data_IF_499839505755
#
_entry.id   IF_499839505755
#
_cell.length_a   1.000
_cell.length_b   1.000
_cell.length_c   1.000
_cell.angle_alpha   90.00
_cell.angle_beta   90.00
_cell.angle_gamma   90.00
#
_symmetry.space_group_name_H-M   'P 1'
#
loop_
_entity.id
_entity.type
_entity.pdbx_description
1 polymer ?
#
# COMPACT_ATOMS: atom_id res chain seq x y z
N UNK A 1 -42.14 16.30 -25.93
CA UNK A 1 -41.70 15.40 -26.03
C UNK A 1 -40.13 16.74 -26.53
N UNK A 2 -39.48 16.69 -25.23
CA UNK A 2 -38.27 17.10 -25.63
C UNK A 2 -37.49 16.25 -24.05
N UNK A 3 -36.31 16.06 -24.64
CA UNK A 3 -34.78 16.36 -23.63
C UNK A 3 -34.66 14.83 -22.60
N UNK A 4 -34.24 13.81 -23.22
CA UNK A 4 -33.78 12.42 -22.36
C UNK A 4 -32.82 12.35 -23.14
N UNK A 5 -31.84 13.26 -23.49
CA UNK A 5 -30.10 12.60 -24.43
C UNK A 5 -29.09 13.57 -23.56
N UNK A 6 -29.11 14.47 -22.45
CA UNK A 6 -28.87 15.11 -21.90
C UNK A 6 -27.65 14.06 -20.54
N UNK A 7 -28.73 12.99 -20.02
CA UNK A 7 -28.11 12.21 -18.85
C UNK A 7 -27.35 11.57 -19.06
N UNK A 8 -27.18 11.03 -20.32
CA UNK A 8 -26.12 10.00 -20.46
C UNK A 8 -24.90 11.10 -20.73
N UNK A 9 -24.70 11.82 -20.93
CA UNK A 9 -23.28 12.56 -21.57
C UNK A 9 -22.50 12.52 -20.15
N UNK A 10 -23.19 13.10 -19.14
CA UNK A 10 -22.27 13.69 -17.60
C UNK A 10 -21.68 12.79 -16.97
N UNK A 11 -22.89 11.14 -17.44
CA UNK A 11 -21.95 10.04 -16.23
C UNK A 11 -20.88 9.08 -17.52
N UNK A 12 -20.73 9.65 -18.87
CA UNK A 12 -19.91 9.14 -19.59
C UNK A 12 -18.67 9.82 -19.64
N UNK A 13 -18.82 11.34 -19.40
CA UNK A 13 -17.35 12.48 -19.16
C UNK A 13 -16.97 12.10 -17.89
N UNK A 14 -17.71 11.27 -16.84
CA UNK A 14 -17.11 11.19 -15.52
C UNK A 14 -16.44 9.65 -15.78
N UNK A 15 -16.51 9.04 -16.65
CA UNK A 15 -15.81 8.12 -16.99
C UNK A 15 -14.55 7.96 -17.93
N UNK A 16 -14.13 9.74 -18.22
CA UNK A 16 -12.80 9.96 -18.65
C UNK A 16 -11.74 9.74 -17.92
N UNK A 17 -11.07 8.72 -17.60
CA UNK A 17 -9.76 8.96 -16.28
C UNK A 17 -9.48 8.77 -15.78
N UNK A 18 -10.15 8.26 -14.70
CA UNK A 18 -9.01 8.37 -12.90
C UNK A 18 -7.49 8.88 -13.37
N UNK A 19 -7.28 9.99 -13.34
CA UNK A 19 -5.75 10.86 -13.33
C UNK A 19 -4.88 9.49 -12.32
N UNK A 20 -3.96 9.54 -13.03
CA UNK A 20 -2.64 8.40 -12.06
C UNK A 20 -2.41 9.46 -11.16
N UNK A 21 -2.81 10.06 -10.89
CA UNK A 21 -1.96 11.19 -9.85
C UNK A 21 -3.41 10.68 -8.61
N UNK A 22 -4.54 10.60 -8.83
CA UNK A 22 -5.81 9.99 -8.00
C UNK A 22 -5.60 8.67 -7.75
N UNK A 23 -5.25 7.87 -8.63
CA UNK A 23 -5.31 5.93 -8.65
C UNK A 23 -3.35 6.29 -7.43
N UNK A 24 -2.59 6.89 -7.91
CA UNK A 24 -1.92 6.79 -6.71
C UNK A 24 -1.56 7.49 -5.30
N UNK A 25 -2.42 7.98 -5.31
CA UNK A 25 -3.44 9.14 -3.63
C UNK A 25 -3.90 7.77 -2.98
N UNK A 26 -5.25 6.96 -3.87
CA UNK A 26 -5.95 6.29 -3.31
C UNK A 26 -4.82 5.14 -2.81
N UNK A 27 -4.39 4.28 -3.73
CA UNK A 27 -2.49 3.34 -3.55
C UNK A 27 -1.95 3.48 -2.02
N UNK A 28 -1.79 4.59 -2.17
CA UNK A 28 -0.75 5.41 -0.98
C UNK A 28 -1.97 5.66 0.05
N UNK A 29 -2.39 5.74 0.15
CA UNK A 29 -3.58 5.91 1.25
C UNK A 29 -3.85 4.68 1.78
N UNK A 30 -4.22 3.67 1.04
CA UNK A 30 -4.35 1.89 1.08
C UNK A 30 -3.12 1.55 1.93
N UNK A 31 -2.34 1.58 1.42
CA UNK A 31 -0.68 1.13 1.72
C UNK A 31 -0.41 1.58 3.21
N UNK A 32 -1.09 2.71 3.44
CA UNK A 32 -0.71 3.54 4.22
C UNK A 32 -1.57 3.12 5.94
N UNK A 33 -2.71 2.66 5.55
CA UNK A 33 -4.22 2.60 6.63
C UNK A 33 -3.82 0.76 6.68
N UNK A 34 -3.46 0.01 5.43
CA UNK A 34 -3.45 -1.09 5.95
C UNK A 34 -2.41 -1.91 7.10
N UNK A 35 -2.42 -3.05 7.76
CA UNK A 35 -1.45 -3.32 8.40
C UNK A 35 -0.71 -4.73 7.40
N UNK A 36 -0.84 -5.10 6.34
CA UNK A 36 0.04 -5.61 5.84
C UNK A 36 0.78 -5.18 4.59
N UNK A 37 1.71 -5.84 4.00
CA UNK A 37 1.55 -5.05 2.44
C UNK A 37 0.78 -5.36 1.37
N UNK A 38 0.29 -4.61 0.58
CA UNK A 38 -0.59 -4.48 -0.43
C UNK A 38 -0.18 -4.67 -1.65
N UNK A 39 -0.73 -4.91 -2.61
CA UNK A 39 -0.26 -5.60 -4.25
C UNK A 39 0.60 -4.31 -4.75
N UNK A 40 1.70 -4.52 -4.80
CA UNK A 40 2.63 -3.66 -6.04
C UNK A 40 2.00 -3.06 -6.97
N UNK A 41 1.45 -1.80 -7.03
CA UNK A 41 0.98 -0.92 -8.25
C UNK A 41 1.72 -0.83 -9.45
N UNK A 42 2.61 -1.54 -9.56
CA UNK A 42 3.76 -1.43 -11.20
C UNK A 42 3.54 -0.84 -11.81
N UNK A 43 2.52 -0.99 -12.78
CA UNK A 43 2.30 -0.52 -14.34
C UNK A 43 1.94 1.34 -13.67
N UNK A 44 0.87 1.31 -12.73
CA UNK A 44 0.93 2.91 -12.21
C UNK A 44 1.96 3.76 -11.79
N UNK A 45 3.21 3.18 -10.81
CA UNK A 45 4.31 3.60 -10.85
C UNK A 45 5.17 3.92 -12.07
N UNK A 46 5.29 3.29 -13.00
CA UNK A 46 6.01 3.18 -14.08
C UNK A 46 5.20 4.22 -15.31
N UNK A 47 4.21 4.16 -15.04
CA UNK A 47 3.53 5.38 -16.03
C UNK A 47 3.70 7.10 -14.93
N UNK A 48 3.48 7.13 -13.73
CA UNK A 48 3.85 8.15 -12.52
C UNK A 48 5.26 8.78 -12.77
N UNK A 49 6.29 7.74 -12.99
CA UNK A 49 7.38 7.72 -13.04
C UNK A 49 7.03 8.92 -14.48
N UNK A 50 6.99 7.66 -15.91
CA UNK A 50 6.97 8.53 -17.20
C UNK A 50 6.44 10.07 -17.01
N UNK A 51 5.11 9.78 -16.21
CA UNK A 51 4.73 12.01 -16.16
C UNK A 51 5.71 12.44 -16.03
N UNK A 52 6.35 11.92 -14.53
CA UNK A 52 6.85 13.24 -14.04
C UNK A 52 8.61 13.86 -14.63
N UNK A 53 9.42 12.63 -15.75
CA UNK A 53 10.27 12.91 -16.20
C UNK A 53 9.69 13.73 -17.27
N UNK A 54 8.68 13.82 -18.24
CA UNK A 54 7.97 14.37 -18.87
C UNK A 54 8.00 16.02 -18.46
N UNK A 55 7.04 15.65 -17.50
CA UNK A 55 7.36 16.97 -17.15
C UNK A 55 8.23 17.89 -16.74
N UNK A 56 9.17 17.80 -16.24
CA UNK A 56 10.42 18.14 -15.74
C UNK A 56 11.19 18.60 -17.23
N UNK A 57 10.96 17.56 -18.22
CA UNK A 57 11.83 17.83 -19.54
C UNK A 57 10.63 19.26 -20.24
N UNK A 58 9.78 19.32 -20.11
CA UNK A 58 8.76 20.63 -20.15
C UNK A 58 9.47 21.61 -19.41
N UNK A 59 9.17 21.50 -18.42
CA UNK A 59 9.69 22.84 -17.34
C UNK A 59 10.94 23.35 -17.52
N UNK A 60 12.53 22.31 -18.23
CA UNK A 60 13.04 23.01 -18.68
C UNK A 60 13.02 23.76 -20.08
N UNK A 61 11.99 23.29 -21.05
CA UNK A 61 11.83 23.81 -22.25
C UNK A 61 11.27 25.10 -21.87
N UNK A 62 10.43 25.06 -21.04
CA UNK A 62 9.92 26.36 -21.04
C UNK A 62 10.23 27.77 -20.51
N UNK A 63 11.34 27.24 -19.62
CA UNK A 63 12.68 28.21 -19.09
C UNK A 63 13.19 28.75 -20.20
N UNK A 64 13.84 28.49 -21.12
CA UNK A 64 14.49 28.21 -22.02
C UNK A 64 13.76 29.24 -23.33
N UNK A 65 12.29 28.76 -23.49
CA UNK A 65 11.81 29.91 -24.45
C UNK A 65 10.87 31.01 -23.76
N UNK A 66 11.36 31.11 -22.33
CA UNK A 66 10.48 32.79 -21.79
C UNK A 66 9.56 32.93 -21.56
N UNK A 67 8.81 31.35 -21.27
CA UNK A 67 7.15 31.37 -20.73
C UNK A 67 7.54 32.00 -19.17
N UNK A 68 6.14 32.97 -19.25
CA UNK A 68 5.80 33.86 -18.08
C UNK A 68 6.57 32.77 -16.54
N UNK A 69 7.07 33.17 -16.00
CA UNK A 69 7.78 32.55 -14.94
C UNK A 69 6.52 32.34 -13.62
N UNK A 70 5.59 32.64 -13.70
CA UNK A 70 4.74 32.52 -12.57
C UNK A 70 4.18 31.06 -12.96
N UNK A 71 3.62 30.71 -14.51
CA UNK A 71 3.48 29.52 -15.25
C UNK A 71 4.44 28.50 -14.78
N UNK A 72 5.96 28.72 -15.08
CA UNK A 72 6.74 27.77 -14.69
C UNK A 72 6.58 27.50 -13.32
N UNK A 73 6.32 28.35 -12.68
CA UNK A 73 6.12 28.11 -10.56
C UNK A 73 5.16 26.77 -10.66
N UNK A 74 4.29 27.35 -11.24
CA UNK A 74 2.98 26.44 -10.90
C UNK A 74 3.06 25.05 -11.52
N UNK A 75 3.77 24.73 -12.55
CA UNK A 75 4.34 23.22 -13.26
C UNK A 75 5.33 22.83 -11.99
N UNK A 76 6.29 23.65 -11.59
CA UNK A 76 7.12 23.00 -10.62
C UNK A 76 6.27 22.67 -9.00
N UNK A 77 5.47 23.17 -8.88
CA UNK A 77 4.65 23.05 -7.67
C UNK A 77 3.67 21.50 -7.87
N UNK A 78 3.18 21.81 -8.91
CA UNK A 78 2.40 20.71 -8.41
C UNK A 78 3.79 19.18 -9.30
N UNK A 79 4.63 19.37 -9.67
CA UNK A 79 5.51 18.60 -9.92
C UNK A 79 6.19 18.17 -8.78
N UNK A 80 6.55 18.99 -7.57
CA UNK A 80 6.73 18.51 -6.20
C UNK A 80 6.20 17.51 -5.47
N UNK A 81 4.74 18.22 -5.75
CA UNK A 81 3.41 17.55 -5.44
C UNK A 81 3.53 16.00 -5.50
N UNK A 82 3.62 15.77 -6.81
CA UNK A 82 3.73 14.48 -7.36
C UNK A 82 5.00 13.21 -7.20
N UNK A 83 5.81 14.25 -7.31
CA UNK A 83 7.19 13.30 -6.52
C UNK A 83 6.50 13.05 -5.06
N UNK A 84 6.66 13.83 -4.53
CA UNK A 84 6.33 13.36 -2.89
C UNK A 84 5.20 12.16 -3.13
N UNK A 85 4.49 12.51 -3.11
CA UNK A 85 3.05 11.33 -3.13
C UNK A 85 3.91 9.94 -3.52
N UNK A 86 4.83 10.32 -4.71
CA UNK A 86 5.01 8.82 -5.37
C UNK A 86 6.40 8.18 -4.40
N UNK A 87 7.51 9.06 -4.41
CA UNK A 87 8.50 8.41 -2.68
C UNK A 87 7.69 8.28 -1.78
N UNK A 88 6.07 8.98 -1.11
CA UNK A 88 5.75 8.74 -0.28
C UNK A 88 5.23 7.13 0.26
N UNK A 89 4.31 7.07 -1.09
CA UNK A 89 3.84 5.37 -1.28
C UNK A 89 5.17 4.58 -1.33
N UNK A 90 6.17 4.89 -2.03
CA UNK A 90 7.21 3.92 -1.92
C UNK A 90 7.81 3.77 -0.59
N UNK A 91 8.36 4.66 -0.16
CA UNK A 91 9.04 4.51 1.07
C UNK A 91 7.66 3.80 2.61
N UNK A 92 6.63 4.16 2.37
CA UNK A 92 5.78 3.72 3.36
C UNK A 92 5.84 1.81 3.27
N UNK A 93 6.10 1.62 1.92
CA UNK A 93 5.95 0.29 1.61
C UNK A 93 6.88 -0.37 1.95
N UNK A 94 8.38 0.43 1.85
CA UNK A 94 9.48 -0.36 2.39
C UNK A 94 9.61 -0.43 3.69
N UNK A 95 8.88 0.82 4.79
CA UNK A 95 8.97 0.57 6.06
C UNK A 95 8.13 -0.80 6.30
N UNK A 96 7.41 -1.09 5.51
CA UNK A 96 6.37 -2.47 5.62
C UNK A 96 7.64 -3.61 5.98
N UNK A 97 8.32 -3.42 4.36
CA UNK A 97 8.79 -4.81 4.15
C UNK A 97 10.04 -4.78 4.81
N UNK A 98 10.73 -3.78 5.64
CA UNK A 98 11.77 -4.03 6.81
C UNK A 98 11.00 -4.36 7.82
N UNK A 99 9.67 -4.23 8.69
CA UNK A 99 9.58 -4.63 9.30
C UNK A 99 9.01 -6.23 9.49
N UNK A 100 8.42 -6.39 7.87
CA UNK A 100 7.90 -8.04 8.27
C UNK A 100 8.49 -9.25 7.10
N UNK A 101 10.01 -8.56 7.46
CA UNK A 101 10.74 -9.09 5.85
C UNK A 101 11.08 -10.47 5.83
N UNK A 102 11.25 -11.09 7.82
CA UNK A 102 11.19 -12.49 7.32
C UNK A 102 9.66 -13.59 7.24
N UNK A 103 8.57 -12.96 7.61
CA UNK A 103 7.41 -13.21 7.33
C UNK A 103 7.19 -13.21 5.51
N UNK A 104 7.65 -11.89 5.32
CA UNK A 104 7.43 -11.78 3.47
C UNK A 104 8.48 -12.88 2.58
N UNK A 105 9.50 -13.32 3.30
CA UNK A 105 9.82 -14.04 2.53
C UNK A 105 9.91 -15.80 2.68
N UNK A 106 8.80 -15.69 3.70
CA UNK A 106 8.36 -16.94 4.05
C UNK A 106 6.97 -17.22 3.15
N UNK A 107 6.26 -16.38 3.62
CA UNK A 107 4.87 -16.70 2.29
C UNK A 107 4.98 -15.81 1.07
N UNK A 108 4.68 -16.85 0.14
CA UNK A 108 4.66 -17.21 -1.38
C UNK A 108 3.85 -15.71 -1.55
N UNK A 109 2.62 -15.66 -1.03
CA UNK A 109 1.40 -15.09 -1.42
C UNK A 109 2.18 -13.20 -0.88
N UNK A 110 2.92 -13.42 0.02
CA UNK A 110 3.46 -11.85 0.72
C UNK A 110 4.22 -11.06 -0.36
N UNK A 111 5.11 -12.37 -0.56
CA UNK A 111 6.55 -12.13 -1.35
C UNK A 111 6.02 -11.66 -2.94
N UNK A 112 4.75 -12.65 -3.62
CA UNK A 112 4.29 -12.28 -4.80
C UNK A 112 3.68 -10.40 -5.29
N UNK A 113 2.93 -10.04 -3.66
CA UNK A 113 3.03 -8.39 -3.46
C UNK A 113 4.12 -7.77 -3.51
N UNK A 114 5.49 -7.51 -4.18
CA UNK A 114 6.79 -6.78 -3.89
C UNK A 114 6.77 -6.84 -5.42
N UNK A 115 7.38 -5.65 -6.02
CA UNK A 115 8.05 -5.51 -6.95
C UNK A 115 10.11 -6.47 -7.28
N UNK A 116 10.41 -6.76 -8.18
CA UNK A 116 11.79 -7.46 -8.36
C UNK A 116 12.48 -6.77 -7.11
N UNK A 117 12.77 -5.03 -7.15
CA UNK A 117 13.24 -4.23 -6.32
C UNK A 117 13.49 -4.51 -5.05
N UNK A 118 11.88 -4.14 -4.23
CA UNK A 118 11.70 -4.69 -3.54
C UNK A 118 11.85 -5.85 -2.53
N UNK A 119 12.18 -7.11 -3.77
CA UNK A 119 12.43 -8.22 -3.33
C UNK A 119 13.55 -8.50 -3.18
N UNK A 120 14.69 -7.75 -3.95
CA UNK A 120 15.93 -8.05 -3.46
C UNK A 120 16.29 -6.66 -2.46
N UNK A 121 15.75 -5.72 -2.12
CA UNK A 121 16.11 -5.06 -0.56
C UNK A 121 15.56 -5.81 0.27
N UNK A 122 14.25 -7.05 0.58
CA UNK A 122 14.03 -7.63 1.07
C UNK A 122 14.99 -8.67 1.86
N UNK A 123 15.36 -9.34 0.29
CA UNK A 123 16.63 -9.79 0.77
C UNK A 123 17.80 -10.34 1.34
N UNK A 124 18.34 -8.41 1.09
CA UNK A 124 19.36 -8.34 1.51
C UNK A 124 19.32 -7.93 2.97
N UNK A 125 18.26 -7.24 3.20
CA UNK A 125 18.14 -6.41 4.85
C UNK A 125 17.83 -7.84 5.42
N UNK A 126 16.70 -8.68 5.34
CA UNK A 126 16.87 -10.05 6.12
C UNK A 126 18.35 -10.78 6.07
N UNK A 127 19.40 -10.81 5.04
CA UNK A 127 20.53 -11.67 5.05
C UNK A 127 21.81 -10.41 6.02
N UNK A 128 21.73 -9.13 6.02
CA UNK A 128 22.51 -8.27 6.45
C UNK A 128 21.71 -8.29 8.20
N UNK A 129 20.82 -8.08 8.28
CA UNK A 129 20.10 -8.37 9.98
C UNK A 129 20.73 -9.56 10.61
N UNK A 130 20.56 -10.71 9.60
CA UNK A 130 21.19 -11.89 10.51
C UNK A 130 22.03 -12.13 10.28
N UNK A 131 23.41 -11.71 9.75
CA UNK A 131 24.76 -11.70 10.20
C UNK A 131 24.95 -10.74 11.31
N UNK A 132 24.20 -9.78 11.02
CA UNK A 132 24.73 -8.34 12.03
C UNK A 132 24.14 -9.51 13.68
N UNK A 133 23.29 -9.91 13.75
CA UNK A 133 22.78 -10.56 15.02
C UNK A 133 23.59 -12.39 14.94
N UNK A 134 24.26 -12.98 13.91
CA UNK A 134 25.16 -13.72 14.36
C UNK A 134 26.05 -13.31 15.10
N UNK A 135 27.21 -12.45 14.49
CA UNK A 135 28.00 -11.75 14.40
C UNK A 135 28.37 -11.64 16.33
N UNK A 136 26.83 -10.70 16.53
CA UNK A 136 27.01 -9.58 17.84
C UNK A 136 26.45 -10.61 19.12
N UNK A 137 25.74 -11.37 18.63
CA UNK A 137 25.09 -12.23 20.19
C UNK A 137 24.89 -13.67 19.63
N UNK A 138 24.60 -13.97 18.47
CA UNK A 138 23.82 -15.51 18.59
C UNK A 138 25.02 -16.35 18.55
N UNK A 139 25.91 -16.02 18.17
CA UNK A 139 27.47 -17.41 18.22
C UNK A 139 27.89 -17.36 19.86
N UNK A 140 27.76 -16.48 20.48
CA UNK A 140 27.79 -16.28 21.74
C UNK A 140 27.01 -17.21 22.92
N UNK A 141 25.70 -17.38 22.43
CA UNK A 141 24.70 -18.13 22.98
C UNK A 141 24.94 -19.75 22.77
N UNK A 142 24.34 -20.34 24.25
CA UNK A 142 24.21 -21.94 23.82
C UNK A 142 23.47 -21.96 22.73
N UNK A 143 23.64 -23.11 21.92
CA UNK A 143 23.11 -23.96 20.79
C UNK A 143 21.70 -24.06 20.44
N UNK A 144 20.71 -23.84 21.56
CA UNK A 144 19.58 -23.92 21.59
C UNK A 144 19.02 -22.77 21.47
N UNK A 145 19.45 -21.80 21.23
CA UNK A 145 19.31 -20.18 20.91
C UNK A 145 20.03 -19.41 20.22
N UNK A 146 20.54 -19.79 18.95
CA UNK A 146 21.55 -19.56 18.18
C UNK A 146 20.62 -18.92 16.86
N UNK A 147 19.25 -19.19 16.83
CA UNK A 147 18.48 -18.65 15.73
C UNK A 147 18.04 -17.48 15.80
N UNK A 148 17.71 -16.56 14.68
CA UNK A 148 17.06 -15.41 14.60
C UNK A 148 15.45 -15.36 14.76
N UNK A 149 14.87 -16.55 14.00
CA UNK A 149 13.40 -17.07 13.83
C UNK A 149 12.83 -17.52 15.14
N UNK A 150 13.54 -18.28 15.90
CA UNK A 150 13.31 -19.06 16.85
C UNK A 150 13.64 -18.64 18.36
N UNK A 151 12.81 -18.56 19.62
CA UNK A 151 13.08 -18.31 20.46
C UNK A 151 14.05 -19.08 21.20
N UNK A 152 13.75 -20.67 21.12
CA UNK A 152 14.53 -22.10 21.19
C UNK A 152 14.01 -22.73 20.16
N UNK A 153 15.20 -24.03 20.33
CA UNK A 153 15.24 -25.19 19.20
C UNK A 153 13.97 -26.20 19.41
N UNK A 154 13.10 -25.63 20.54
CA UNK A 154 12.50 -26.85 21.05
C UNK A 154 10.37 -25.93 20.36
N UNK A 155 10.78 -25.00 19.81
CA UNK A 155 9.95 -24.13 19.39
C UNK A 155 9.52 -24.32 18.00
N UNK A 156 8.62 -25.32 17.96
CA UNK A 156 7.78 -26.02 16.76
C UNK A 156 7.93 -24.63 15.35
N UNK A 157 7.09 -23.36 16.14
CA UNK A 157 7.18 -22.19 15.19
C UNK A 157 8.00 -21.15 15.32
N UNK A 158 8.27 -20.22 14.05
CA UNK A 158 9.01 -19.18 14.30
C UNK A 158 8.04 -17.79 14.94
N UNK A 159 7.89 -18.04 16.47
CA UNK A 159 8.04 -17.41 17.07
C UNK A 159 8.49 -16.05 17.28
N UNK A 160 9.40 -15.72 16.89
CA UNK A 160 10.40 -14.62 17.01
C UNK A 160 10.14 -13.36 15.88
N UNK A 161 10.04 -14.28 14.60
CA UNK A 161 9.05 -13.76 13.19
C UNK A 161 8.14 -12.63 13.73
N UNK A 162 8.32 -11.56 13.56
CA UNK A 162 6.97 -10.16 13.50
C UNK A 162 6.13 -10.50 12.15
N UNK A 163 4.66 -10.82 12.82
CA UNK A 163 3.58 -11.04 11.33
C UNK A 163 2.79 -9.79 11.32
N UNK A 164 1.98 -9.50 10.71
CA UNK A 164 1.06 -8.03 10.17
C UNK A 164 -0.04 -8.41 10.92
N UNK A 165 -0.79 -7.87 11.95
CA UNK A 165 -2.09 -7.89 13.24
C UNK A 165 -3.03 -7.59 12.28
N UNK A 166 -4.03 -8.61 11.68
CA UNK A 166 -5.78 -8.20 10.71
C UNK A 166 -6.56 -7.74 11.56
N UNK A 167 -6.22 -7.84 13.33
CA UNK A 167 -7.13 -7.49 13.36
C UNK A 167 -7.06 -6.27 14.41
N UNK A 168 -6.21 -5.63 13.69
CA UNK A 168 -5.77 -3.60 13.82
C UNK A 168 -7.20 -3.33 13.34
N UNK A 169 -7.12 -2.14 14.00
CA UNK A 169 -8.83 -1.29 13.28
C UNK A 169 -8.29 -0.35 12.32
N UNK A 170 -9.10 -0.39 11.33
CA UNK A 170 -8.58 0.58 10.41
C UNK A 170 -9.92 1.75 10.18
N UNK A 171 -10.07 2.82 9.62
CA UNK A 171 -11.41 3.97 9.08
C UNK A 171 -11.11 3.22 7.82
N UNK A 172 -12.27 2.72 7.67
CA UNK A 172 -13.22 2.31 5.54
C UNK A 172 -14.06 3.24 5.69
N UNK A 173 -14.01 3.35 4.42
CA UNK A 173 -15.54 3.81 3.29
C UNK A 173 -15.95 3.03 2.54
N UNK A 174 -17.27 2.68 2.51
CA UNK A 174 -17.82 1.97 1.93
C UNK A 174 -17.96 2.51 0.05
N UNK A 175 -18.35 2.50 -1.01
CA UNK A 175 -18.72 2.50 -1.99
C UNK A 175 -20.12 2.35 -2.48
N UNK A 176 -20.43 1.21 -1.77
CA UNK A 176 -21.99 0.80 -1.83
C UNK A 176 -22.16 0.31 -0.16
N UNK A 177 -23.49 -0.28 -0.26
CA UNK A 177 -24.54 -0.28 1.16
C UNK A 177 -24.26 -1.95 1.28
N UNK A 178 -22.70 -1.97 2.44
CA UNK A 178 -22.56 -3.66 2.03
C UNK A 178 -22.82 -3.85 3.59
N UNK A 179 -23.07 -5.39 3.63
CA UNK A 179 -23.52 -6.20 5.01
C UNK A 179 -21.75 -7.10 4.96
N UNK A 180 -21.57 -6.50 6.24
CA UNK A 180 -20.05 -7.27 6.50
C UNK A 180 -20.34 -8.61 7.49
N UNK A 181 -20.03 -9.76 7.36
CA UNK A 181 -20.17 -10.83 8.26
C UNK A 181 -19.15 -11.23 9.38
N UNK A 182 -19.27 -10.36 10.99
CA UNK A 182 -17.95 -10.14 11.55
C UNK A 182 -17.68 -11.27 12.39
N UNK A 183 -18.28 -12.40 11.25
CA UNK A 183 -18.22 -14.22 12.41
C UNK A 183 -16.62 -14.54 12.20
N UNK A 184 -16.78 -14.56 13.31
CA UNK A 184 -15.81 -15.35 14.29
C UNK A 184 -16.07 -16.59 14.36
N UNK A 185 -15.47 -17.81 14.27
CA UNK A 185 -15.85 -19.20 14.88
C UNK A 185 -15.59 -19.30 16.71
N UNK A 186 -16.98 -19.78 16.60
CA UNK A 186 -17.58 -19.65 17.94
C UNK A 186 -18.30 -18.54 19.11
N UNK A 187 -18.52 -17.32 18.00
CA UNK A 187 -19.46 -16.25 18.33
C UNK A 187 -20.79 -16.02 17.45
N UNK A 188 -21.66 -14.78 18.45
CA UNK A 188 -22.86 -14.52 17.76
C UNK A 188 -22.76 -14.00 16.58
N UNK A 189 -23.68 -14.36 15.34
CA UNK A 189 -23.26 -13.24 13.94
C UNK A 189 -23.63 -12.22 14.16
N UNK A 190 -22.40 -11.34 14.40
CA UNK A 190 -22.42 -10.00 14.21
C UNK A 190 -22.68 -9.21 12.63
N UNK A 191 -23.81 -8.69 11.78
CA UNK A 191 -23.90 -8.31 10.76
C UNK A 191 -23.38 -6.39 11.20
N UNK A 192 -22.56 -6.61 10.56
CA UNK A 192 -21.84 -4.34 10.40
C UNK A 192 -22.64 -4.78 8.67
N UNK A 193 -23.84 -3.65 8.71
CA UNK A 193 -24.10 -2.77 8.05
C UNK A 193 -23.38 -1.65 7.80
N UNK A 194 -22.68 -1.69 6.50
CA UNK A 194 -21.67 -0.49 5.96
C UNK A 194 -22.65 0.40 5.32
N UNK A 195 -23.02 1.99 5.54
CA UNK A 195 -23.51 2.60 4.27
C UNK A 195 -22.55 3.24 3.74
N UNK A 196 -23.13 3.41 2.76
CA UNK A 196 -22.45 3.64 1.41
C UNK A 196 -21.98 5.55 1.79
N UNK A 197 -20.64 5.67 1.58
CA UNK A 197 -20.40 6.66 1.77
C UNK A 197 -19.67 7.17 2.80
N UNK A 198 -20.03 6.51 4.19
CA UNK A 198 -20.04 6.73 5.58
C UNK A 198 -18.45 6.06 6.26
N UNK A 199 -17.78 6.89 6.95
CA UNK A 199 -16.32 6.39 7.16
C UNK A 199 -16.89 5.55 8.57
N UNK A 200 -17.07 4.16 8.73
CA UNK A 200 -16.86 3.36 9.58
C UNK A 200 -15.38 2.56 9.96
N UNK A 201 -15.49 2.61 11.69
CA UNK A 201 -14.39 1.80 12.20
C UNK A 201 -13.95 0.59 12.60
N UNK A 202 -13.71 -0.44 11.97
CA UNK A 202 -13.79 -1.94 11.65
C UNK A 202 -12.25 -2.31 11.96
N UNK A 203 -12.43 -3.78 12.49
CA UNK A 203 -11.13 -4.59 12.12
C UNK A 203 -11.00 -5.34 10.58
N UNK A 204 -9.45 -4.43 10.54
CA UNK A 204 -9.08 -5.23 9.21
C UNK A 204 -9.57 -6.35 8.37
N UNK A 205 -9.30 -7.40 9.17
CA UNK A 205 -9.26 -8.42 8.51
C UNK A 205 -11.12 -8.79 8.56
N UNK A 206 -12.11 -7.96 8.79
CA UNK A 206 -13.58 -8.04 8.58
C UNK A 206 -13.64 -7.82 7.09
N UNK A 207 -12.86 -6.52 6.77
CA UNK A 207 -12.96 -5.53 5.49
C UNK A 207 -12.16 -6.55 4.89
N UNK A 208 -11.01 -6.96 5.22
CA UNK A 208 -9.66 -7.31 3.93
C UNK A 208 -10.45 -7.88 2.40
N UNK A 209 -11.27 -8.78 2.68
CA UNK A 209 -12.54 -9.46 1.31
C UNK A 209 -12.75 -8.26 0.55
N UNK A 210 -13.89 -7.02 1.19
CA UNK A 210 -14.33 -5.67 0.33
C UNK A 210 -13.05 -4.80 0.16
N UNK A 211 -12.04 -4.92 1.01
CA UNK A 211 -11.01 -4.18 0.40
C UNK A 211 -10.71 -4.77 -1.21
N UNK A 212 -10.40 -6.11 -0.85
CA UNK A 212 -9.23 -6.71 -2.61
C UNK A 212 -10.53 -6.51 -3.47
N UNK A 213 -11.74 -7.02 -3.25
CA UNK A 213 -12.87 -6.86 -4.19
C UNK A 213 -13.08 -5.26 -4.97
N UNK A 214 -12.48 -4.21 -4.36
CA UNK A 214 -12.24 -2.86 -4.65
C UNK A 214 -14.08 -2.17 -4.08
N UNK A 215 -14.48 -3.10 -3.07
CA UNK A 215 -15.83 -2.05 -2.53
C UNK A 215 -15.75 -1.14 -1.55
N UNK A 216 -14.65 -1.54 -0.77
CA UNK A 216 -14.36 -0.53 0.24
C UNK A 216 -12.94 0.05 -0.06
N UNK A 217 -12.77 0.99 0.16
CA UNK A 217 -11.87 1.94 0.16
C UNK A 217 -11.10 2.49 2.06
N UNK A 218 -9.55 2.34 2.21
CA UNK A 218 -9.56 2.85 3.52
C UNK A 218 -9.19 3.81 3.72
N UNK A 219 -8.94 4.73 4.71
CA UNK A 219 -8.74 6.08 4.55
C UNK A 219 -7.83 6.57 5.10
#
# INVERSE_FOLDING_TARGET
MASNSEMGSADFESLLSTSDVELLKRAWRNEKAAPEILPYQGDLVERAKGQIELVEGNIEDYVEDGIDPLVVSLYQMDLDRTQFLLRSYLRVRLLKIEKFMFHILKSEEAESRLSEQEKAFARRCAADLTKHFEESVLLKLPENYQTVQKQSLISDEDDMVPEPNLDTFVVCRSKNSLKLNLYEEGETPVILDLDRGEPSFVRYRAVKRAFESGEVELI
#
